data_IF_345070624478
#
_entry.id   IF_345070624478
#
_cell.length_a   1.000
_cell.length_b   1.000
_cell.length_c   1.000
_cell.angle_alpha   90.00
_cell.angle_beta   90.00
_cell.angle_gamma   90.00
#
_symmetry.space_group_name_H-M   'P 1'
#
loop_
_entity.id
_entity.type
_entity.pdbx_description
1 polymer ?
#
# COMPACT_ATOMS: atom_id res chain seq x y z
N UNK A 1 -70.47 -2.66 23.29
CA UNK A 1 -69.53 -2.91 23.81
C UNK A 1 -68.61 -2.72 22.33
N UNK A 2 -67.73 -1.89 22.81
CA UNK A 2 -67.31 -1.90 21.07
C UNK A 2 -65.79 -2.32 21.26
N UNK A 3 -65.58 -3.16 20.24
CA UNK A 3 -64.18 -4.12 20.25
C UNK A 3 -63.26 -3.72 19.18
N UNK A 4 -62.84 -1.85 19.36
CA UNK A 4 -62.34 -1.74 18.25
C UNK A 4 -60.50 -2.28 18.92
N UNK A 5 -60.36 -3.44 19.08
CA UNK A 5 -58.79 -3.83 18.70
C UNK A 5 -57.65 -3.02 18.12
N UNK A 6 -56.04 -3.64 17.85
CA UNK A 6 -55.01 -2.50 17.92
C UNK A 6 -54.75 -2.48 16.16
N UNK A 7 -55.80 -2.75 15.06
CA UNK A 7 -55.46 -2.85 13.74
C UNK A 7 -54.83 -1.61 13.06
N UNK A 8 -54.60 -0.25 13.57
CA UNK A 8 -54.11 0.72 13.41
C UNK A 8 -52.55 0.61 13.73
N UNK A 9 -52.34 -0.10 14.41
CA UNK A 9 -50.74 -0.47 14.71
C UNK A 9 -50.07 -1.48 13.82
N UNK A 10 -50.92 -2.49 13.42
CA UNK A 10 -50.31 -3.38 12.51
C UNK A 10 -50.09 -2.36 11.08
N UNK A 11 -51.47 -1.84 10.82
CA UNK A 11 -50.85 -1.31 9.21
C UNK A 11 -49.94 0.13 9.62
N UNK A 12 -49.76 0.37 10.98
CA UNK A 12 -48.78 1.69 10.10
C UNK A 12 -47.19 0.80 10.70
N UNK A 13 -47.24 -0.82 11.32
CA UNK A 13 -45.16 -1.06 11.12
C UNK A 13 -45.56 -1.78 9.48
N UNK A 14 -46.14 -2.21 9.14
CA UNK A 14 -46.21 -2.37 7.24
C UNK A 14 -45.92 -1.28 6.85
N UNK A 15 -47.16 -0.24 7.03
CA UNK A 15 -46.34 1.24 6.37
C UNK A 15 -44.23 1.55 6.53
N UNK A 16 -44.49 1.65 7.66
CA UNK A 16 -42.98 1.88 8.70
C UNK A 16 -41.77 0.63 7.63
N UNK A 17 -42.25 -0.74 7.46
CA UNK A 17 -41.38 -1.66 7.25
C UNK A 17 -41.13 -1.24 5.49
N UNK A 18 -42.38 -0.84 4.59
CA UNK A 18 -42.11 -0.38 3.50
C UNK A 18 -41.19 0.78 3.58
N UNK A 19 -41.70 1.81 4.25
CA UNK A 19 -40.91 3.02 4.38
C UNK A 19 -39.22 3.06 4.74
N UNK A 20 -38.72 1.66 5.31
CA UNK A 20 -37.27 1.37 5.32
C UNK A 20 -37.05 0.58 4.64
N UNK A 21 -37.56 -0.19 3.93
CA UNK A 21 -37.29 -0.69 2.43
C UNK A 21 -36.89 0.03 1.67
N UNK A 22 -37.73 0.78 1.09
CA UNK A 22 -37.77 2.24 0.12
C UNK A 22 -36.42 2.89 0.43
N UNK A 23 -35.96 3.52 1.72
CA UNK A 23 -35.37 3.98 1.95
C UNK A 23 -33.83 3.63 1.65
N UNK A 24 -33.72 1.69 2.21
CA UNK A 24 -32.38 1.24 1.98
C UNK A 24 -32.37 1.05 0.38
N UNK A 25 -33.54 1.08 -0.58
CA UNK A 25 -33.26 0.70 -2.18
C UNK A 25 -32.74 1.84 -2.30
N UNK A 26 -33.36 3.38 -2.18
CA UNK A 26 -33.19 4.31 -2.71
C UNK A 26 -31.68 4.79 -2.33
N UNK A 27 -30.85 4.61 -1.46
CA UNK A 27 -29.44 4.32 -0.85
C UNK A 27 -29.10 3.79 -1.55
N UNK A 28 -29.20 2.31 -2.16
CA UNK A 28 -28.50 1.50 -3.36
C UNK A 28 -28.43 2.14 -4.45
N UNK A 29 -29.66 2.62 -4.91
CA UNK A 29 -29.53 2.88 -6.57
C UNK A 29 -28.82 4.05 -6.44
N UNK A 30 -28.90 4.87 -5.65
CA UNK A 30 -27.87 6.27 -5.47
C UNK A 30 -26.62 5.97 -5.84
N UNK A 31 -26.03 4.53 -5.07
CA UNK A 31 -24.55 4.37 -5.04
C UNK A 31 -24.74 3.18 -5.79
N UNK A 32 -25.00 3.03 -7.35
CA UNK A 32 -24.90 1.70 -7.91
C UNK A 32 -23.60 2.29 -9.09
N UNK A 33 -22.88 0.83 -8.49
CA UNK A 33 -21.48 1.50 -9.61
C UNK A 33 -21.88 1.60 -10.95
N UNK A 34 -21.48 1.75 -11.76
CA UNK A 34 -21.09 1.60 -13.75
C UNK A 34 -20.64 0.19 -13.78
N UNK A 35 -21.22 -0.12 -15.21
CA UNK A 35 -21.06 -1.30 -15.80
C UNK A 35 -19.33 -1.20 -15.97
N UNK A 36 -18.82 -0.54 -16.61
CA UNK A 36 -17.31 -0.74 -16.75
C UNK A 36 -16.64 -0.47 -15.84
N UNK A 37 -16.95 0.07 -14.23
CA UNK A 37 -16.36 -0.03 -13.41
C UNK A 37 -16.51 -1.62 -12.78
N UNK A 38 -17.94 -2.37 -12.88
CA UNK A 38 -17.87 -3.45 -12.28
C UNK A 38 -17.02 -4.74 -13.18
N UNK A 39 -16.84 -4.18 -14.51
CA UNK A 39 -16.24 -4.79 -15.75
C UNK A 39 -14.67 -4.94 -15.02
N UNK A 40 -14.08 -3.66 -15.35
CA UNK A 40 -12.54 -3.39 -14.08
C UNK A 40 -12.19 -3.63 -13.38
N UNK A 41 -13.09 -4.13 -12.27
CA UNK A 41 -13.07 -5.10 -11.03
C UNK A 41 -13.30 -6.39 -11.10
N UNK A 42 -13.38 -6.71 -12.13
CA UNK A 42 -13.89 -8.41 -12.51
C UNK A 42 -14.91 -8.95 -12.03
N UNK A 43 -15.71 -7.97 -11.68
CA UNK A 43 -17.06 -8.96 -11.00
C UNK A 43 -18.23 -8.45 -11.83
N UNK A 44 -17.80 -8.30 -13.08
CA UNK A 44 -18.84 -8.29 -14.29
C UNK A 44 -18.42 -8.87 -15.43
N UNK A 45 -18.08 -9.90 -16.29
CA UNK A 45 -17.83 -10.56 -17.30
C UNK A 45 -18.31 -10.03 -18.52
N UNK A 46 -17.89 -10.08 -19.52
CA UNK A 46 -18.32 -9.42 -21.10
C UNK A 46 -18.80 -10.63 -22.00
N UNK A 47 -19.14 -11.37 -21.34
CA UNK A 47 -20.46 -12.95 -21.77
C UNK A 47 -19.71 -13.50 -22.68
N UNK A 48 -18.35 -13.63 -22.98
CA UNK A 48 -17.66 -14.44 -23.99
C UNK A 48 -17.06 -15.47 -23.72
N UNK A 49 -17.85 -16.66 -23.18
CA UNK A 49 -17.03 -17.74 -22.72
C UNK A 49 -15.54 -18.44 -23.15
N UNK A 50 -16.03 -18.47 -24.65
CA UNK A 50 -15.45 -19.31 -25.28
C UNK A 50 -14.18 -18.18 -25.99
N UNK A 51 -14.06 -16.72 -26.10
CA UNK A 51 -12.98 -15.71 -26.12
C UNK A 51 -12.10 -16.29 -24.66
N UNK A 52 -12.83 -16.35 -23.42
CA UNK A 52 -11.72 -16.87 -22.11
C UNK A 52 -10.98 -18.02 -22.14
N UNK A 53 -11.82 -19.13 -22.79
CA UNK A 53 -11.36 -20.34 -23.00
C UNK A 53 -9.60 -20.23 -24.01
N UNK A 54 -10.12 -19.57 -25.59
CA UNK A 54 -9.26 -18.85 -26.23
C UNK A 54 -8.00 -18.28 -25.31
N UNK A 55 -8.34 -17.15 -24.99
CA UNK A 55 -7.01 -16.67 -24.04
C UNK A 55 -6.51 -17.32 -22.60
N UNK A 56 -7.41 -18.37 -22.21
CA UNK A 56 -6.58 -19.08 -21.59
C UNK A 56 -5.95 -20.40 -21.50
N UNK A 57 -5.87 -20.97 -22.88
CA UNK A 57 -5.21 -21.52 -23.43
C UNK A 57 -4.04 -20.92 -24.73
N UNK A 58 -4.19 -19.92 -25.19
CA UNK A 58 -2.87 -19.14 -25.19
C UNK A 58 -2.03 -18.74 -24.34
N UNK A 59 -2.21 -18.07 -23.22
CA UNK A 59 -1.34 -18.02 -21.77
C UNK A 59 -1.23 -19.33 -21.37
N UNK A 60 -1.68 -20.24 -21.28
CA UNK A 60 -0.94 -21.59 -20.92
C UNK A 60 0.07 -22.21 -21.86
N UNK A 61 -0.56 -22.07 -23.13
CA UNK A 61 0.79 -22.31 -23.94
C UNK A 61 1.58 -21.51 -24.13
N UNK A 62 1.95 -19.84 -24.11
CA UNK A 62 2.83 -19.39 -23.70
C UNK A 62 3.92 -19.42 -22.84
N UNK A 63 3.11 -19.73 -21.58
CA UNK A 63 3.86 -20.09 -20.21
C UNK A 63 4.27 -21.49 -20.45
N UNK A 64 4.00 -22.10 -20.90
CA UNK A 64 4.82 -23.92 -21.08
C UNK A 64 5.99 -23.49 -22.10
N UNK A 65 5.77 -22.92 -22.90
CA UNK A 65 6.79 -22.27 -23.87
C UNK A 65 7.93 -21.90 -23.03
N UNK A 66 7.52 -20.13 -21.93
CA UNK A 66 8.78 -19.88 -21.32
C UNK A 66 9.10 -20.74 -20.38
N UNK A 67 8.46 -21.47 -19.60
CA UNK A 67 8.91 -22.17 -18.42
C UNK A 67 10.05 -23.36 -19.58
N UNK A 68 9.90 -23.94 -20.63
CA UNK A 68 10.77 -25.12 -21.06
C UNK A 68 11.69 -24.23 -21.31
N UNK A 69 12.23 -23.27 -21.86
CA UNK A 69 12.95 -22.10 -22.52
C UNK A 69 14.10 -21.73 -21.19
N UNK A 70 13.20 -22.32 -20.40
CA UNK A 70 14.16 -20.85 -18.72
C UNK A 70 15.58 -21.67 -18.91
N UNK A 71 16.38 -20.05 -18.91
CA UNK A 71 18.14 -20.51 -19.09
C UNK A 71 18.45 -21.11 -17.99
N UNK A 72 19.29 -21.89 -17.24
CA UNK A 72 20.04 -22.39 -16.07
C UNK A 72 20.77 -21.08 -15.76
N UNK A 73 20.58 -21.42 -14.22
CA UNK A 73 21.41 -20.70 -13.41
C UNK A 73 22.71 -20.53 -13.59
N UNK A 74 23.79 -21.88 -13.92
CA UNK A 74 25.02 -21.53 -14.34
C UNK A 74 25.12 -20.34 -15.85
N UNK A 75 24.05 -20.09 -16.48
CA UNK A 75 24.11 -19.71 -18.24
C UNK A 75 23.58 -17.96 -17.66
N UNK A 76 22.69 -18.01 -16.60
CA UNK A 76 22.34 -16.45 -16.28
C UNK A 76 23.58 -15.92 -15.45
N UNK A 77 24.84 -16.36 -14.78
CA UNK A 77 26.04 -16.28 -13.97
C UNK A 77 27.03 -15.96 -15.43
N UNK A 78 27.35 -16.67 -16.57
CA UNK A 78 27.96 -16.83 -17.74
C UNK A 78 27.40 -15.16 -17.89
N UNK A 79 26.60 -15.18 -18.17
CA UNK A 79 26.04 -13.74 -18.66
C UNK A 79 26.02 -12.55 -17.80
N UNK A 80 26.65 -12.70 -16.48
CA UNK A 80 26.55 -11.29 -15.30
C UNK A 80 25.12 -11.07 -15.17
N UNK A 81 24.03 -11.76 -15.41
CA UNK A 81 22.51 -11.40 -15.15
C UNK A 81 22.11 -11.64 -13.07
N UNK A 82 23.74 -12.94 -12.89
CA UNK A 82 23.60 -13.48 -11.67
C UNK A 82 24.92 -13.01 -10.73
N UNK A 83 24.63 -11.48 -10.12
CA UNK A 83 25.99 -11.42 -10.05
C UNK A 83 26.99 -11.70 -8.59
N UNK A 84 26.57 -12.76 -8.34
CA UNK A 84 26.95 -13.73 -7.12
C UNK A 84 26.04 -13.47 -6.02
N UNK A 85 24.95 -14.11 -5.93
CA UNK A 85 24.18 -15.09 -4.56
C UNK A 85 24.81 -15.87 -4.67
N UNK A 86 25.16 -16.10 -3.28
CA UNK A 86 25.91 -17.89 -2.79
C UNK A 86 24.48 -18.12 -2.59
N UNK A 87 24.56 -19.80 -2.51
CA UNK A 87 23.26 -20.15 -2.09
C UNK A 87 23.25 -20.72 -1.23
N UNK A 88 24.67 -20.71 -0.15
CA UNK A 88 24.81 -20.93 1.27
C UNK A 88 25.19 -19.67 1.84
N UNK A 89 24.59 -18.87 2.65
CA UNK A 89 25.32 -18.24 3.78
C UNK A 89 25.20 -18.86 5.24
N UNK A 90 26.24 -18.65 5.35
CA UNK A 90 27.07 -19.37 6.86
C UNK A 90 26.62 -18.50 7.73
N UNK A 91 25.53 -19.13 8.67
CA UNK A 91 24.99 -18.10 10.07
C UNK A 91 25.76 -18.73 11.19
N UNK A 92 26.48 -17.47 11.39
CA UNK A 92 27.38 -16.96 12.84
C UNK A 92 26.51 -16.98 13.92
N UNK A 93 26.88 -17.34 15.32
CA UNK A 93 25.92 -16.38 16.02
C UNK A 93 26.60 -15.60 16.53
N UNK A 94 25.40 -14.53 16.41
CA UNK A 94 25.64 -13.26 17.25
C UNK A 94 26.11 -13.28 18.75
N UNK A 95 26.62 -12.08 18.93
CA UNK A 95 26.85 -11.80 20.03
C UNK A 95 26.26 -11.17 21.19
N UNK A 96 25.83 -12.32 22.27
CA UNK A 96 24.68 -11.67 23.05
C UNK A 96 25.19 -10.79 23.82
N UNK A 97 25.19 -9.43 23.76
CA UNK A 97 25.43 -8.18 24.59
C UNK A 97 24.85 -7.77 24.63
N UNK A 98 24.46 -6.77 25.58
CA UNK A 98 23.05 -5.80 25.98
C UNK A 98 23.58 -4.54 24.74
N UNK A 99 22.69 -4.51 23.87
CA UNK A 99 23.36 -3.35 23.23
C UNK A 99 21.85 -2.08 22.71
N UNK A 100 21.33 -1.95 24.13
CA UNK A 100 20.59 -0.67 24.37
C UNK A 100 21.63 0.15 24.57
N UNK A 101 21.47 0.99 23.58
CA UNK A 101 22.24 2.57 23.96
C UNK A 101 20.80 3.57 24.33
N UNK A 102 21.63 4.55 25.36
CA UNK A 102 20.56 5.32 25.40
C UNK A 102 19.52 6.06 24.10
N UNK A 103 18.92 6.90 23.91
CA UNK A 103 18.47 7.88 22.56
C UNK A 103 18.34 8.93 22.93
N UNK A 104 19.33 9.80 23.20
CA UNK A 104 19.24 10.85 24.00
C UNK A 104 18.88 12.33 23.03
N UNK A 105 18.44 11.90 21.37
CA UNK A 105 17.42 12.94 20.65
C UNK A 105 16.14 12.73 20.87
N UNK A 106 15.56 11.30 21.72
CA UNK A 106 13.88 11.40 21.82
C UNK A 106 13.89 12.54 22.77
N UNK A 107 14.58 13.24 23.92
CA UNK A 107 14.52 13.94 24.50
C UNK A 107 14.32 15.39 23.87
N UNK A 108 14.91 15.64 23.34
CA UNK A 108 15.01 17.18 22.86
C UNK A 108 13.53 17.71 22.56
N UNK A 109 13.57 18.74 23.29
CA UNK A 109 12.36 19.85 23.31
C UNK A 109 12.69 20.89 21.82
N UNK A 110 11.67 21.62 21.35
CA UNK A 110 11.60 22.29 20.82
C UNK A 110 12.77 23.62 20.48
N UNK A 111 13.00 24.00 21.27
CA UNK A 111 13.67 24.83 22.27
C UNK A 111 15.46 24.57 21.95
N UNK A 112 15.51 23.18 22.34
CA UNK A 112 16.86 22.31 22.48
C UNK A 112 17.26 22.40 20.78
N UNK A 113 16.21 22.20 19.82
CA UNK A 113 16.86 22.10 18.47
C UNK A 113 16.99 23.29 17.74
N UNK A 114 16.00 24.32 18.60
CA UNK A 114 17.10 25.68 18.46
C UNK A 114 18.03 26.02 18.69
N UNK A 115 18.41 25.84 19.72
CA UNK A 115 19.66 26.39 20.45
C UNK A 115 20.73 25.92 19.72
N UNK A 116 20.88 24.63 19.46
CA UNK A 116 21.73 23.42 18.54
C UNK A 116 22.01 24.02 17.54
N UNK A 117 20.86 24.44 16.38
CA UNK A 117 21.23 24.90 15.44
C UNK A 117 21.74 26.85 15.39
N UNK A 118 21.46 27.27 16.61
CA UNK A 118 22.41 28.30 16.93
C UNK A 118 23.61 28.21 17.43
N UNK A 119 23.93 27.05 18.16
CA UNK A 119 24.79 27.20 18.68
C UNK A 119 26.20 26.77 17.67
N UNK A 120 26.11 25.37 16.86
CA UNK A 120 26.83 25.44 15.35
C UNK A 120 27.06 25.81 14.60
N UNK A 121 26.55 27.61 14.54
CA UNK A 121 26.57 28.94 14.20
C UNK A 121 27.73 29.61 14.25
N UNK A 122 27.59 29.58 15.78
CA UNK A 122 28.53 30.73 16.81
C UNK A 122 29.81 29.99 16.81
N UNK A 123 30.35 28.95 16.66
CA UNK A 123 31.55 28.72 16.64
C UNK A 123 31.99 28.15 15.39
N UNK A 124 31.98 28.66 13.98
CA UNK A 124 32.29 28.45 12.78
C UNK A 124 33.09 30.33 12.71
N UNK A 125 33.71 30.98 13.09
CA UNK A 125 35.37 31.68 12.67
C UNK A 125 35.82 31.53 11.46
N UNK A 126 35.77 29.68 11.29
CA UNK A 126 36.97 29.26 10.58
C UNK A 126 36.24 28.06 9.31
N UNK A 127 35.02 28.28 9.94
CA UNK A 127 34.12 27.43 8.91
C UNK A 127 33.56 27.75 7.60
N UNK A 128 33.44 27.61 6.40
CA UNK A 128 33.04 28.39 5.19
C UNK A 128 31.72 27.94 5.04
N UNK A 129 30.86 29.12 4.47
CA UNK A 129 29.91 29.90 4.21
C UNK A 129 29.20 28.51 3.39
N UNK A 130 27.62 28.15 3.84
CA UNK A 130 27.44 26.89 3.11
C UNK A 130 26.37 27.71 1.78
N UNK A 131 27.04 27.35 1.12
CA UNK A 131 26.99 27.37 -0.57
C UNK A 131 25.30 27.32 -0.66
N UNK A 132 24.98 28.20 -1.75
CA UNK A 132 23.64 27.80 -1.67
C UNK A 132 23.23 26.43 -2.42
N UNK A 133 23.95 25.36 -3.31
CA UNK A 133 24.50 24.05 -3.56
C UNK A 133 24.04 23.41 -2.63
N UNK A 134 24.96 23.41 -1.14
CA UNK A 134 24.88 22.61 -0.06
C UNK A 134 23.28 22.68 0.48
N UNK A 135 22.54 23.83 0.56
CA UNK A 135 21.50 24.24 0.74
C UNK A 135 20.59 23.17 0.13
N UNK A 136 20.49 22.86 -1.61
CA UNK A 136 19.81 21.90 -2.48
C UNK A 136 19.84 20.66 -1.76
N UNK A 137 21.28 20.25 -1.63
CA UNK A 137 21.35 18.93 -1.51
C UNK A 137 20.80 18.17 0.06
N UNK A 138 20.90 19.44 1.45
CA UNK A 138 20.09 19.13 2.58
C UNK A 138 18.83 19.41 2.39
N UNK A 139 17.99 19.82 1.58
CA UNK A 139 16.70 20.13 0.89
C UNK A 139 16.10 18.79 0.68
N UNK A 140 17.24 17.94 -0.57
CA UNK A 140 16.48 16.46 -1.21
C UNK A 140 16.75 15.77 0.05
N UNK A 141 17.71 15.57 0.89
CA UNK A 141 18.35 14.45 1.80
C UNK A 141 17.03 14.63 2.98
N UNK A 142 16.29 15.65 3.17
CA UNK A 142 15.46 15.61 4.23
C UNK A 142 13.96 15.25 3.00
N UNK A 143 13.58 15.75 2.38
CA UNK A 143 12.34 15.60 1.69
C UNK A 143 12.22 14.03 0.98
N UNK A 144 13.59 13.38 0.96
CA UNK A 144 13.66 12.12 0.76
C UNK A 144 13.78 10.86 1.97
N UNK A 145 13.71 10.81 2.92
CA UNK A 145 13.15 10.19 3.85
C UNK A 145 11.99 10.64 4.75
N UNK A 146 10.71 11.31 4.14
CA UNK A 146 9.47 10.91 4.78
C UNK A 146 8.76 10.53 3.63
#
# INVERSE_FOLDING_TARGET
PDFTGPRQSQDQDFKNTKNVILVFFRRRLSQRPAVEELESRNILKQRNDQSEQEERREIKQRLNRKLNQRPTVDELRDRKILIRFSDYVEVAKAQDYDRRADKPWTRLSAADKVTASHGNNTNSENGGVFSRTLAVWLHLLLFEKS
#
